data_IF_691481320714
#
_entry.id   IF_691481320714
#
_cell.length_a   1.000
_cell.length_b   1.000
_cell.length_c   1.000
_cell.angle_alpha   90.00
_cell.angle_beta   90.00
_cell.angle_gamma   90.00
#
_symmetry.space_group_name_H-M   'P 1'
#
loop_
_entity.id
_entity.type
_entity.pdbx_description
1 polymer ?
#
# COMPACT_ATOMS: atom_id res chain seq x y z
N UNK A 1 -18.78 13.57 11.56
CA UNK A 1 -18.12 11.68 11.30
C UNK A 1 -16.96 11.48 11.55
N UNK A 2 -16.85 10.53 12.64
CA UNK A 2 -15.46 9.88 13.11
C UNK A 2 -14.99 8.93 11.23
N UNK A 3 -13.32 9.08 10.97
CA UNK A 3 -13.01 8.45 10.57
C UNK A 3 -12.80 6.81 10.40
N UNK A 4 -12.94 5.97 9.79
CA UNK A 4 -13.42 4.62 9.90
C UNK A 4 -11.82 3.98 9.66
N UNK A 5 -11.92 2.60 9.83
CA UNK A 5 -10.91 1.97 10.14
C UNK A 5 -9.80 1.90 8.43
N UNK A 6 -10.82 1.90 7.27
CA UNK A 6 -10.68 1.64 6.20
C UNK A 6 -10.05 3.34 5.18
N UNK A 7 -10.74 4.18 6.23
CA UNK A 7 -10.05 5.78 5.38
C UNK A 7 -9.01 6.13 6.01
N UNK A 8 -8.76 5.76 7.43
CA UNK A 8 -7.70 5.25 8.54
C UNK A 8 -6.31 4.66 7.34
N UNK A 9 -6.46 3.73 7.21
CA UNK A 9 -5.77 2.85 6.02
C UNK A 9 -5.18 3.54 5.01
N UNK A 10 -6.15 3.67 4.24
CA UNK A 10 -6.16 4.30 3.28
C UNK A 10 -5.31 5.53 3.35
N UNK A 11 -5.73 6.76 4.35
CA UNK A 11 -4.71 7.90 4.45
C UNK A 11 -3.11 7.43 4.57
N UNK A 12 -2.95 6.96 5.64
CA UNK A 12 -1.89 6.03 6.12
C UNK A 12 -0.68 5.44 4.73
N UNK A 13 -1.85 4.72 4.42
CA UNK A 13 -1.09 4.55 3.35
C UNK A 13 -0.51 5.08 2.12
N UNK A 14 -0.83 6.54 1.77
CA UNK A 14 -0.79 7.86 1.00
C UNK A 14 0.41 8.39 1.73
N UNK A 15 0.29 8.74 3.01
CA UNK A 15 1.86 8.74 3.97
C UNK A 15 2.38 8.37 3.75
N UNK A 16 2.92 7.36 4.01
CA UNK A 16 3.91 6.33 4.00
C UNK A 16 4.20 5.93 2.33
N UNK A 17 3.61 5.86 1.42
CA UNK A 17 4.06 5.85 0.06
C UNK A 17 4.79 7.41 -0.44
N UNK A 18 4.28 8.46 0.35
CA UNK A 18 4.92 9.75 0.08
C UNK A 18 6.30 10.14 0.65
N UNK A 19 5.98 9.49 2.14
CA UNK A 19 7.33 10.10 3.37
C UNK A 19 8.13 8.84 3.56
N UNK A 20 7.70 7.86 3.34
CA UNK A 20 8.71 6.84 3.99
C UNK A 20 8.05 6.12 5.22
N UNK A 21 8.21 4.87 5.48
CA UNK A 21 7.42 4.30 6.89
C UNK A 21 8.37 4.44 8.18
N UNK A 22 10.16 4.90 7.96
CA UNK A 22 10.67 4.96 9.14
C UNK A 22 10.92 6.47 9.67
N UNK A 23 10.43 7.60 8.71
CA UNK A 23 10.04 9.11 9.09
C UNK A 23 8.97 9.17 9.81
N UNK A 24 7.94 8.63 9.51
CA UNK A 24 6.95 8.83 10.20
C UNK A 24 6.28 7.90 11.33
N UNK A 25 5.95 8.82 12.30
CA UNK A 25 5.54 7.82 14.01
C UNK A 25 4.02 7.72 13.98
N UNK A 26 3.52 7.10 14.63
CA UNK A 26 2.27 6.99 15.17
C UNK A 26 1.51 8.32 15.57
N UNK A 27 2.30 9.18 15.93
CA UNK A 27 2.11 10.62 16.08
C UNK A 27 2.18 11.20 15.87
N UNK A 28 2.95 11.36 14.63
CA UNK A 28 2.52 12.25 13.17
C UNK A 28 1.32 11.91 12.31
N UNK A 29 1.22 10.36 12.15
CA UNK A 29 -0.30 9.89 11.91
C UNK A 29 -1.40 10.21 12.43
N UNK A 30 -1.18 10.18 13.79
CA UNK A 30 -2.61 10.49 14.53
C UNK A 30 -2.87 12.46 14.22
N UNK A 31 -1.79 13.05 13.89
CA UNK A 31 -1.99 14.50 13.96
C UNK A 31 -2.42 14.70 12.63
N UNK A 32 -1.93 13.98 11.37
CA UNK A 32 -1.78 14.26 9.93
C UNK A 32 -3.52 13.89 9.51
N UNK A 33 -3.75 12.97 10.62
CA UNK A 33 -5.34 12.45 10.26
C UNK A 33 -6.07 13.09 10.99
N UNK A 34 -6.17 13.90 12.40
CA UNK A 34 -6.70 14.72 12.69
C UNK A 34 -7.58 13.93 13.94
N UNK A 35 -6.90 12.94 14.36
CA UNK A 35 -7.43 12.00 15.07
C UNK A 35 -6.83 11.46 16.24
N UNK A 36 -7.50 11.37 17.80
CA UNK A 36 -6.44 11.14 18.72
C UNK A 36 -5.76 9.68 18.55
N UNK A 37 -4.44 9.53 18.93
CA UNK A 37 -3.80 8.70 19.04
C UNK A 37 -4.31 7.43 19.91
N UNK A 38 -5.14 7.33 20.78
CA UNK A 38 -6.26 6.63 21.35
C UNK A 38 -7.16 5.71 20.22
N UNK A 39 -7.62 6.35 19.07
CA UNK A 39 -8.46 6.37 18.11
C UNK A 39 -7.12 5.37 17.36
N UNK A 40 -6.35 5.94 16.73
CA UNK A 40 -5.50 5.53 15.76
C UNK A 40 -4.74 4.06 16.47
N UNK A 41 -4.44 3.52 17.68
CA UNK A 41 -4.27 2.72 18.34
C UNK A 41 -5.39 1.51 18.68
N UNK A 42 -6.38 2.22 18.62
CA UNK A 42 -7.88 1.40 18.59
C UNK A 42 -7.85 0.18 17.65
N UNK A 43 -7.45 0.54 16.33
CA UNK A 43 -7.74 0.13 15.14
C UNK A 43 -6.48 -0.61 14.45
N UNK A 44 -5.12 0.13 15.22
CA UNK A 44 -3.74 -0.37 14.98
C UNK A 44 -3.05 -0.27 15.82
N UNK A 45 -2.95 -1.64 16.30
CA UNK A 45 -2.10 -2.06 17.97
C UNK A 45 -0.90 -1.55 18.02
N UNK A 46 0.14 -1.59 16.91
CA UNK A 46 1.16 -1.15 16.76
C UNK A 46 1.74 -0.10 15.61
N UNK A 47 2.47 0.27 15.62
CA UNK A 47 3.41 0.46 14.29
C UNK A 47 3.55 -0.60 13.15
N UNK A 48 4.03 -1.82 14.12
CA UNK A 48 4.35 -2.65 12.77
C UNK A 48 3.30 -3.66 11.94
N UNK A 49 1.95 -3.35 13.05
CA UNK A 49 0.74 -3.66 12.74
C UNK A 49 0.36 -2.69 11.40
N UNK A 50 0.61 -1.45 11.79
CA UNK A 50 -0.09 -0.44 10.83
C UNK A 50 0.50 -0.59 9.56
N UNK A 51 1.69 -1.09 9.52
CA UNK A 51 2.90 -1.12 8.32
C UNK A 51 2.96 -2.13 7.42
N UNK A 52 1.99 -3.12 8.20
CA UNK A 52 1.88 -4.75 7.87
C UNK A 52 0.70 -4.50 6.74
N UNK A 53 -0.47 -4.17 7.79
CA UNK A 53 -1.53 -3.54 6.80
C UNK A 53 -1.71 -2.62 5.73
N UNK A 54 -0.88 -1.35 5.82
CA UNK A 54 -0.55 -0.69 4.33
C UNK A 54 -0.19 -1.13 3.12
N UNK A 55 1.27 -2.23 3.62
CA UNK A 55 2.18 -2.82 2.58
C UNK A 55 1.02 -4.17 1.66
N UNK A 56 -0.31 -4.92 2.70
CA UNK A 56 -1.13 -5.92 2.15
C UNK A 56 -2.01 -5.00 1.39
N UNK A 57 -2.20 -3.83 1.96
CA UNK A 57 -3.42 -3.44 1.50
C UNK A 57 -3.08 -2.38 -0.35
N UNK A 58 -1.61 -2.21 -0.13
CA UNK A 58 -0.89 -1.65 -1.45
C UNK A 58 -0.97 -2.90 -2.52
N UNK A 59 -0.42 -3.78 -2.11
CA UNK A 59 -0.39 -4.88 -2.99
C UNK A 59 -1.82 -5.94 -3.51
N UNK A 60 -3.04 -6.03 -2.36
CA UNK A 60 -4.10 -5.70 -2.65
C UNK A 60 -4.69 -4.89 -4.16
N UNK A 61 -4.61 -3.62 -3.53
CA UNK A 61 -5.08 -2.69 -4.78
C UNK A 61 -4.10 -2.49 -5.92
N UNK A 62 -3.01 -3.02 -5.87
CA UNK A 62 -2.36 -2.92 -7.31
C UNK A 62 -2.61 -4.21 -8.45
N UNK A 63 -3.39 -5.92 -7.49
CA UNK A 63 -3.52 -6.82 -7.72
C UNK A 63 -4.88 -6.77 -8.30
N UNK A 64 -5.79 -5.89 -7.94
CA UNK A 64 -7.06 -5.61 -8.18
C UNK A 64 -6.72 -4.73 -9.48
N UNK A 65 -6.26 -3.80 -9.30
CA UNK A 65 -6.06 -2.50 -11.20
C UNK A 65 -5.62 -3.58 -12.46
N UNK A 66 -4.48 -4.64 -12.17
CA UNK A 66 -3.86 -5.65 -13.14
C UNK A 66 -5.60 -6.50 -13.15
N UNK A 67 -5.67 -7.06 -12.62
CA UNK A 67 -7.26 -7.96 -12.83
C UNK A 67 -8.25 -7.13 -13.53
N UNK A 68 -8.51 -5.96 -13.13
CA UNK A 68 -9.58 -5.10 -13.53
C UNK A 68 -9.02 -4.79 -15.47
N UNK A 69 -7.30 -4.62 -15.67
CA UNK A 69 -7.54 -4.41 -16.71
C UNK A 69 -7.52 -5.35 -17.48
N UNK A 70 -7.03 -6.86 -17.29
CA UNK A 70 -7.41 -8.19 -17.77
C UNK A 70 -9.02 -8.50 -18.23
N UNK A 71 -10.15 -7.92 -17.60
CA UNK A 71 -11.08 -8.12 -17.40
C UNK A 71 -12.10 -7.10 -18.68
N UNK A 72 -10.95 -6.16 -18.81
CA UNK A 72 -11.95 -5.14 -19.87
C UNK A 72 -12.15 -5.75 -21.30
N UNK A 73 -13.67 -5.53 -21.93
CA UNK A 73 -13.63 -5.86 -23.18
C UNK A 73 -12.67 -5.75 -24.15
N UNK A 74 -11.95 -6.53 -25.33
CA UNK A 74 -11.29 -6.47 -26.06
C UNK A 74 -10.71 -7.55 -26.73
N UNK A 75 -9.73 -7.69 -27.43
CA UNK A 75 -8.46 -8.91 -27.95
C UNK A 75 -7.83 -8.83 -27.37
N UNK A 76 -7.15 -10.00 -26.92
CA UNK A 76 -6.24 -9.91 -25.92
C UNK A 76 -4.44 -9.16 -26.00
N UNK A 77 -4.69 -8.31 -27.34
CA UNK A 77 -4.02 -7.14 -27.51
C UNK A 77 -4.00 -6.22 -26.77
N UNK A 78 -5.64 -5.52 -27.23
CA UNK A 78 -6.54 -4.30 -26.03
C UNK A 78 -6.01 -4.50 -24.55
N UNK A 79 -5.73 -5.94 -23.99
CA UNK A 79 -5.90 -6.61 -22.24
C UNK A 79 -4.46 -6.23 -22.40
N UNK A 80 -3.35 -6.79 -23.21
CA UNK A 80 -2.22 -6.36 -22.98
C UNK A 80 -1.77 -4.62 -22.59
N UNK A 81 -2.52 -4.58 -23.74
CA UNK A 81 -2.29 -3.11 -23.89
C UNK A 81 -2.42 -2.13 -22.13
N UNK A 82 -3.77 -2.60 -21.69
CA UNK A 82 -4.50 -2.15 -20.79
C UNK A 82 -3.54 -2.49 -19.31
N UNK A 83 -3.16 -3.62 -19.22
CA UNK A 83 -2.06 -4.18 -18.18
C UNK A 83 -0.73 -3.55 -17.99
N UNK A 84 -0.01 -3.09 -19.38
CA UNK A 84 1.30 -2.58 -19.84
C UNK A 84 0.82 -0.44 -19.05
N UNK A 85 -0.21 0.00 -19.29
CA UNK A 85 -0.80 1.15 -18.53
C UNK A 85 -0.96 1.13 -17.45
N UNK A 86 -1.28 0.12 -17.02
CA UNK A 86 -1.70 -0.01 -15.19
C UNK A 86 -0.30 -0.48 -14.30
N UNK A 87 0.49 -1.05 -15.19
CA UNK A 87 1.89 -1.49 -14.70
C UNK A 87 2.99 -0.63 -14.60
N UNK A 88 2.97 0.20 -15.66
CA UNK A 88 3.48 1.78 -15.78
C UNK A 88 3.14 2.87 -15.20
N UNK A 89 1.54 2.68 -14.87
CA UNK A 89 1.12 3.34 -13.39
C UNK A 89 1.55 3.61 -12.15
N UNK A 90 2.06 1.78 -11.21
CA UNK A 90 2.28 1.36 -10.39
C UNK A 90 3.95 1.58 -10.14
N UNK A 91 5.01 1.53 -11.61
CA UNK A 91 5.77 1.69 -11.26
C UNK A 91 5.95 3.59 -11.20
N UNK A 92 5.35 4.20 -11.59
CA UNK A 92 5.34 5.75 -11.36
C UNK A 92 5.34 6.25 -10.26
N UNK A 93 4.16 5.45 -9.52
CA UNK A 93 3.77 5.82 -8.34
C UNK A 93 4.52 5.13 -7.24
N UNK A 94 5.61 4.41 -7.53
CA UNK A 94 6.43 3.50 -6.69
C UNK A 94 7.44 3.95 -5.65
N UNK A 95 7.67 4.67 -4.76
CA UNK A 95 8.28 5.22 -3.95
C UNK A 95 9.44 4.23 -3.09
N UNK A 96 10.80 4.46 -3.77
CA UNK A 96 12.37 3.94 -3.66
C UNK A 96 12.31 4.08 -1.99
N UNK A 97 11.86 5.32 -1.32
CA UNK A 97 12.08 5.20 0.13
C UNK A 97 10.94 4.59 0.90
N UNK A 98 9.79 4.21 0.86
CA UNK A 98 8.84 3.06 1.04
C UNK A 98 9.41 2.28 1.27
N UNK A 99 9.76 1.29 -0.19
CA UNK A 99 10.48 -0.29 -0.59
C UNK A 99 11.75 0.20 0.55
N UNK A 100 12.85 0.83 -0.03
CA UNK A 100 13.77 0.41 1.02
C UNK A 100 13.54 0.20 2.90
N UNK A 101 12.76 1.56 3.03
CA UNK A 101 12.11 1.35 4.31
C UNK A 101 11.73 -0.53 4.91
N UNK A 102 10.71 -0.82 3.71
CA UNK A 102 10.33 -2.29 3.94
C UNK A 102 11.14 -3.07 4.06
N UNK A 103 12.30 -3.12 3.16
CA UNK A 103 13.66 -4.03 2.80
C UNK A 103 14.39 -3.98 4.14
N UNK A 104 14.50 -2.67 4.37
CA UNK A 104 15.77 -2.67 5.60
C UNK A 104 14.93 -2.88 6.71
N UNK A 105 13.88 -2.53 7.51
CA UNK A 105 13.39 -2.35 8.61
C UNK A 105 12.23 -3.66 9.36
N UNK A 106 11.35 -4.03 7.74
CA UNK A 106 10.49 -5.51 7.74
C UNK A 106 10.96 -6.20 6.55
N UNK A 107 11.88 -6.52 6.88
CA UNK A 107 12.78 -7.98 6.07
C UNK A 107 11.50 -9.09 5.45
N UNK A 108 10.84 -9.29 6.68
CA UNK A 108 10.14 -11.02 6.75
C UNK A 108 8.80 -10.35 5.86
N UNK A 109 8.41 -9.31 6.28
CA UNK A 109 7.10 -8.72 5.18
C UNK A 109 7.87 -8.37 4.16
N UNK A 110 8.38 -7.77 3.63
CA UNK A 110 9.08 -7.54 2.30
C UNK A 110 9.50 -8.96 1.63
N UNK A 111 9.93 -9.90 1.82
CA UNK A 111 10.31 -10.94 1.78
C UNK A 111 9.08 -11.65 1.19
N UNK A 112 7.64 -11.57 2.12
CA UNK A 112 6.32 -12.46 1.88
C UNK A 112 5.67 -11.72 1.05
N UNK A 113 5.63 -10.38 0.47
CA UNK A 113 5.36 -9.30 -0.88
C UNK A 113 6.14 -9.69 -1.95
N UNK A 114 7.64 -10.30 -2.17
CA UNK A 114 8.05 -10.42 -3.15
C UNK A 114 7.32 -11.72 -3.78
N UNK A 115 6.83 -12.60 -2.64
CA UNK A 115 6.76 -13.79 -2.93
C UNK A 115 5.20 -13.65 -3.61
N UNK A 116 4.14 -13.17 -2.66
CA UNK A 116 2.79 -12.56 -3.43
C UNK A 116 2.91 -12.04 -4.70
N UNK A 117 3.91 -11.17 -5.03
CA UNK A 117 4.18 -10.43 -6.76
C UNK A 117 4.11 -11.56 -7.04
N UNK A 118 5.17 -12.71 -7.24
CA UNK A 118 5.63 -13.31 -8.14
C UNK A 118 4.80 -14.65 -8.48
N UNK A 119 4.08 -14.76 -7.45
CA UNK A 119 2.96 -16.04 -8.09
C UNK A 119 2.00 -15.82 -8.91
N UNK A 120 2.33 -14.75 -9.30
CA UNK A 120 0.95 -13.97 -10.68
C UNK A 120 2.00 -13.87 -12.51
N UNK A 121 3.13 -14.27 -12.01
CA UNK A 121 4.18 -14.50 -13.27
C UNK A 121 4.70 -16.17 -13.45
#
# INVERSE_FOLDING_TARGET
>A
MGKNRTEILNSVTEIYTKQGIHSVTMDDVSLELGISKKTLYHYFESKNQLVEQVAYNLLEKNQNKIQQALSKPGNAIDQLLEVVLEVNQIIKNHNVVFESDLKKFYPVLYQDLLQKTWFYV
#
